data_IF_910103547690
#
_entry.id   IF_910103547690
#
_cell.length_a   1.000
_cell.length_b   1.000
_cell.length_c   1.000
_cell.angle_alpha   90.00
_cell.angle_beta   90.00
_cell.angle_gamma   90.00
#
_symmetry.space_group_name_H-M   'P 1'
#
loop_
_entity.id
_entity.type
_entity.pdbx_description
1 polymer ?
#
# COMPACT_ATOMS: atom_id res chain seq x y z
N UNK A 1 5.78 -5.93 -3.31
CA UNK A 1 5.88 -4.24 -3.47
C UNK A 1 7.03 -4.25 -2.68
N UNK A 2 7.87 -3.29 -3.25
CA UNK A 2 9.25 -2.73 -3.49
C UNK A 2 9.61 -1.42 -3.80
N UNK A 3 10.12 -0.63 -2.87
CA UNK A 3 10.35 0.88 -3.41
C UNK A 3 11.06 1.16 -5.05
N UNK A 4 11.64 0.23 -5.54
CA UNK A 4 12.15 0.45 -6.76
C UNK A 4 10.92 0.13 -7.96
N UNK A 5 9.66 -0.70 -7.41
CA UNK A 5 8.42 -0.80 -8.07
C UNK A 5 8.03 0.71 -8.35
N UNK A 6 8.29 2.01 -7.67
CA UNK A 6 7.59 2.99 -7.87
C UNK A 6 8.44 4.04 -9.00
N UNK A 7 9.84 3.49 -9.45
CA UNK A 7 10.35 4.02 -10.13
C UNK A 7 10.22 4.19 -11.55
N UNK A 8 10.12 4.79 -12.45
CA UNK A 8 10.29 4.55 -13.85
C UNK A 8 11.34 4.24 -14.64
N UNK A 9 11.56 3.78 -15.99
CA UNK A 9 12.48 2.95 -16.61
C UNK A 9 13.74 3.73 -16.91
N UNK A 10 13.16 5.21 -16.34
CA UNK A 10 14.46 6.03 -16.65
C UNK A 10 14.65 7.09 -15.60
N UNK A 11 14.39 6.52 -14.07
CA UNK A 11 14.79 6.92 -12.69
C UNK A 11 15.49 5.80 -12.08
N UNK A 12 16.43 6.29 -11.51
CA UNK A 12 17.44 6.28 -10.89
C UNK A 12 17.18 6.13 -9.12
N UNK A 13 16.79 7.75 -9.17
CA UNK A 13 16.33 8.55 -7.73
C UNK A 13 14.87 9.42 -8.04
N UNK A 14 14.27 9.43 -7.12
CA UNK A 14 13.63 10.20 -6.97
C UNK A 14 12.82 11.18 -5.70
N UNK A 15 12.97 11.88 -5.63
CA UNK A 15 12.63 13.07 -4.09
C UNK A 15 11.66 11.85 -3.43
N UNK A 16 11.75 12.34 -2.06
CA UNK A 16 11.00 11.68 -1.04
C UNK A 16 9.54 11.99 -1.14
N UNK A 17 9.46 13.25 -1.50
CA UNK A 17 7.80 13.88 -1.57
C UNK A 17 7.36 13.64 -2.85
N UNK A 18 7.90 13.17 -3.95
CA UNK A 18 7.18 12.07 -5.19
C UNK A 18 7.03 10.79 -4.94
N UNK A 19 8.08 10.57 -4.15
CA UNK A 19 7.54 8.53 -3.54
C UNK A 19 6.19 8.56 -2.54
N UNK A 20 6.44 9.24 -1.90
CA UNK A 20 5.07 9.95 -0.76
C UNK A 20 4.05 9.56 -1.76
N UNK A 21 3.73 10.83 -2.89
CA UNK A 21 3.01 10.55 -3.70
C UNK A 21 2.67 9.58 -4.36
N UNK A 22 3.23 8.54 -5.05
CA UNK A 22 3.33 7.23 -5.64
C UNK A 22 2.70 6.34 -4.32
N UNK A 23 3.15 6.06 -3.45
CA UNK A 23 2.80 5.40 -2.18
C UNK A 23 1.09 5.53 -2.14
N UNK A 24 0.56 6.93 -1.65
CA UNK A 24 -0.54 7.03 -2.09
C UNK A 24 -1.56 6.61 -2.65
N UNK A 25 -1.31 6.92 -4.14
CA UNK A 25 -2.01 6.23 -5.43
C UNK A 25 -1.94 5.16 -4.80
N UNK A 26 -0.80 3.99 -5.02
CA UNK A 26 -0.21 2.44 -4.82
C UNK A 26 -1.62 2.49 -3.66
N UNK A 27 -1.72 3.16 -2.55
CA UNK A 27 -2.14 2.18 -1.17
C UNK A 27 -4.05 2.70 -1.62
N UNK A 28 -3.91 3.98 -2.19
CA UNK A 28 -5.89 4.06 -2.70
C UNK A 28 -6.26 3.11 -4.10
N UNK A 29 -5.18 2.53 -5.01
CA UNK A 29 -5.47 1.14 -5.32
C UNK A 29 -5.66 0.14 -4.94
N UNK A 30 -4.73 -0.37 -3.63
CA UNK A 30 -4.94 -1.77 -3.02
C UNK A 30 -6.29 -1.52 -2.29
N UNK A 31 -6.59 -0.38 -1.33
CA UNK A 31 -8.16 -0.41 -0.83
C UNK A 31 -9.08 -0.51 -1.62
N UNK A 32 -9.23 -0.08 -3.16
CA UNK A 32 -10.22 -0.30 -4.00
C UNK A 32 -10.24 -2.14 -4.36
N UNK A 33 -9.10 -2.24 -4.60
CA UNK A 33 -8.70 -3.74 -5.47
C UNK A 33 -9.30 -4.52 -3.86
N UNK A 34 -9.13 -4.08 -2.57
CA UNK A 34 -9.56 -5.31 -1.55
C UNK A 34 -10.75 -4.74 -1.10
N UNK A 35 -12.10 -3.76 -1.60
CA UNK A 35 -12.79 -3.26 -1.21
C UNK A 35 -13.95 -4.20 -0.85
N UNK A 36 -14.05 -4.96 -2.30
CA UNK A 36 -15.09 -6.11 -2.05
C UNK A 36 -15.41 -7.35 -0.84
N UNK A 37 -13.70 -7.37 -0.28
CA UNK A 37 -13.50 -8.68 0.98
C UNK A 37 -14.14 -7.97 2.13
N UNK A 38 -14.64 -7.36 2.28
CA UNK A 38 -15.12 -6.17 3.47
C UNK A 38 -16.43 -6.25 3.78
N UNK A 39 -17.42 -7.10 2.52
CA UNK A 39 -19.11 -7.08 2.37
C UNK A 39 -19.29 -8.63 3.31
N UNK A 40 -19.75 -8.86 3.94
CA UNK A 40 -20.21 -9.89 5.12
C UNK A 40 -20.11 -11.41 4.24
N UNK A 41 -21.03 -10.92 3.40
CA UNK A 41 -21.12 -12.28 2.31
C UNK A 41 -19.85 -12.61 1.57
N UNK A 42 -18.57 -12.00 1.63
CA UNK A 42 -17.26 -12.48 0.86
C UNK A 42 -16.93 -13.62 1.27
N UNK A 43 -16.65 -14.53 0.38
CA UNK A 43 -15.93 -15.57 1.05
C UNK A 43 -14.78 -15.84 1.25
N UNK A 44 -14.13 -14.73 2.46
CA UNK A 44 -12.71 -14.73 2.59
C UNK A 44 -12.44 -14.40 4.06
N UNK A 45 -11.19 -14.70 4.39
CA UNK A 45 -11.08 -14.36 5.69
C UNK A 45 -10.74 -12.84 6.29
N UNK A 46 -12.08 -12.48 6.61
CA UNK A 46 -12.48 -11.17 7.09
C UNK A 46 -11.74 -10.30 8.04
N UNK A 47 -11.04 -11.32 9.17
CA UNK A 47 -9.94 -10.19 9.85
C UNK A 47 -8.80 -10.61 9.31
N UNK A 48 -8.10 -11.26 8.34
CA UNK A 48 -7.23 -11.18 8.12
C UNK A 48 -7.46 -9.87 7.29
N UNK A 49 -8.09 -9.45 6.07
CA UNK A 49 -8.42 -8.74 4.94
C UNK A 49 -8.60 -7.16 5.85
N UNK A 50 -9.49 -7.45 6.98
CA UNK A 50 -9.51 -5.93 7.50
C UNK A 50 -8.13 -5.70 8.57
N UNK A 51 -7.42 -6.29 8.93
CA UNK A 51 -6.16 -6.00 8.98
C UNK A 51 -4.95 -5.70 8.73
N UNK A 52 -5.53 -6.47 6.73
CA UNK A 52 -4.26 -5.98 5.72
C UNK A 52 -4.72 -4.41 5.64
N UNK A 53 -6.31 -3.91 5.43
CA UNK A 53 -6.60 -3.10 5.15
C UNK A 53 -6.41 -1.61 6.15
N UNK A 54 -6.23 -1.78 7.22
CA UNK A 54 -5.58 -0.99 8.90
C UNK A 54 -4.22 -0.75 8.23
N UNK A 55 -3.31 -2.06 7.54
CA UNK A 55 -2.18 -1.52 7.62
C UNK A 55 -2.00 -0.63 6.47
N UNK A 56 -2.46 -0.94 5.53
CA UNK A 56 -2.38 0.03 4.47
C UNK A 56 -2.90 1.77 4.16
N UNK A 57 -4.04 1.63 5.47
CA UNK A 57 -4.39 3.01 5.83
C UNK A 57 -3.45 4.21 6.75
N UNK A 58 -2.72 3.17 7.58
CA UNK A 58 -1.40 3.61 8.37
C UNK A 58 -0.08 4.28 7.32
N UNK A 59 -0.23 3.59 6.10
CA UNK A 59 0.33 4.03 5.03
C UNK A 59 0.18 5.78 4.36
N UNK A 60 1.07 6.80 4.28
CA UNK A 60 2.77 6.90 4.70
C UNK A 60 3.26 7.11 5.80
N UNK A 61 2.28 6.90 6.98
CA UNK A 61 2.52 7.48 8.08
C UNK A 61 3.10 6.62 8.92
N UNK A 62 3.47 5.91 8.83
CA UNK A 62 4.11 4.37 9.38
C UNK A 62 5.52 4.34 9.41
N UNK A 63 6.22 5.11 8.42
CA UNK A 63 7.80 4.84 8.37
C UNK A 63 8.66 6.57 8.43
N UNK A 64 9.38 6.61 8.93
CA UNK A 64 10.28 8.26 9.40
C UNK A 64 10.77 8.83 7.87
N UNK A 65 11.07 7.18 6.97
CA UNK A 65 11.74 7.54 5.59
C UNK A 65 10.61 6.87 4.36
N UNK A 66 9.91 7.39 2.88
CA UNK A 66 9.91 6.40 2.54
C UNK A 66 10.19 5.42 2.05
N UNK A 67 11.52 5.64 1.98
CA UNK A 67 12.52 3.66 1.74
C UNK A 67 12.17 2.35 2.47
N UNK A 68 11.91 3.50 3.87
CA UNK A 68 11.69 2.44 4.72
C UNK A 68 10.40 1.85 5.51
N UNK A 69 9.82 2.13 4.55
CA UNK A 69 8.37 1.94 4.42
C UNK A 69 7.88 0.28 4.10
N UNK A 70 7.44 -0.68 4.89
CA UNK A 70 6.72 -2.16 4.52
C UNK A 70 5.51 -2.34 4.64
N UNK A 71 5.81 -2.48 2.88
CA UNK A 71 4.36 -3.17 2.64
C UNK A 71 3.47 -4.39 2.82
N UNK A 72 1.93 -4.07 3.65
CA UNK A 72 1.70 -5.55 3.97
C UNK A 72 1.34 -6.01 2.57
N UNK A 73 1.33 -7.38 2.92
CA UNK A 73 0.93 -8.70 1.55
C UNK A 73 -0.39 -9.03 1.83
N UNK A 74 -0.99 -8.60 0.97
CA UNK A 74 -2.43 -9.22 0.59
C UNK A 74 -2.81 -10.62 0.92
N UNK A 75 -3.68 -11.30 1.72
CA UNK A 75 -4.34 -12.33 2.47
C UNK A 75 -4.20 -13.18 1.69
#
# INVERSE_FOLDING_TARGET
>A
MKIADFLNENETTISDGWLYERIRLWRDAQLALSDWTQVLDAQVDQAAWAAYRVLLRDLPASAATPQQLVFPVAP
#
